data_IF_973304856802
#
_entry.id   IF_973304856802
#
_cell.length_a   1.000
_cell.length_b   1.000
_cell.length_c   1.000
_cell.angle_alpha   90.00
_cell.angle_beta   90.00
_cell.angle_gamma   90.00
#
_symmetry.space_group_name_H-M   'P 1'
#
loop_
_entity.id
_entity.type
_entity.pdbx_description
1 polymer ?
#
# COMPACT_ATOMS: atom_id res chain seq x y z
N UNK A 1 19.24 13.47 -19.68
CA UNK A 1 18.86 14.47 -18.53
C UNK A 1 17.60 13.70 -18.08
N UNK A 2 17.17 12.96 -17.27
CA UNK A 2 16.02 12.52 -16.79
C UNK A 2 14.92 13.45 -16.21
N UNK A 3 14.19 13.44 -16.54
CA UNK A 3 13.23 14.48 -16.22
C UNK A 3 12.27 14.05 -14.84
N UNK A 4 13.18 14.64 -13.49
CA UNK A 4 13.07 13.90 -12.42
C UNK A 4 12.41 14.61 -11.44
N UNK A 5 11.51 15.52 -12.14
CA UNK A 5 10.75 16.60 -11.75
C UNK A 5 8.89 16.15 -11.56
N UNK A 6 8.84 15.86 -12.51
CA UNK A 6 7.28 16.13 -13.23
C UNK A 6 6.28 14.63 -12.45
N UNK A 7 5.90 14.94 -11.97
CA UNK A 7 4.62 14.04 -10.87
C UNK A 7 4.00 13.60 -11.97
N UNK A 8 4.26 12.34 -12.17
CA UNK A 8 3.58 11.52 -13.42
C UNK A 8 2.55 10.77 -13.31
N UNK A 9 0.91 11.29 -13.39
CA UNK A 9 -0.15 10.82 -13.17
C UNK A 9 -0.53 9.72 -13.65
N UNK A 10 -0.26 9.37 -14.72
CA UNK A 10 -0.06 7.92 -15.43
C UNK A 10 0.15 6.81 -14.41
N UNK A 11 1.48 6.85 -13.93
CA UNK A 11 2.30 6.04 -13.01
C UNK A 11 1.44 6.20 -11.54
N UNK A 12 1.08 6.88 -11.32
CA UNK A 12 0.23 7.03 -10.20
C UNK A 12 -1.08 5.96 -9.52
N UNK A 13 -2.32 6.14 -11.28
CA UNK A 13 -3.07 5.38 -11.36
C UNK A 13 -2.92 3.91 -11.71
N UNK A 14 -0.97 3.67 -11.94
CA UNK A 14 -0.99 2.26 -12.61
C UNK A 14 -0.51 2.05 -10.96
N UNK A 15 0.59 2.57 -9.82
CA UNK A 15 0.37 1.96 -8.71
C UNK A 15 -0.85 1.73 -8.09
N UNK A 16 -1.86 2.63 -7.88
CA UNK A 16 -3.27 2.70 -7.32
C UNK A 16 -3.48 1.20 -8.09
N UNK A 17 -3.57 0.84 -8.90
CA UNK A 17 -3.71 -0.46 -9.63
C UNK A 17 -3.00 -1.81 -9.02
N UNK A 18 -1.48 -1.67 -9.41
CA UNK A 18 -1.14 -2.60 -8.29
C UNK A 18 -1.60 -2.77 -7.19
N UNK A 19 -1.48 -1.89 -5.98
CA UNK A 19 -1.64 -1.79 -4.79
C UNK A 19 -3.45 -2.48 -4.65
N UNK A 20 -4.26 -2.37 -5.57
CA UNK A 20 -5.39 -3.03 -5.33
C UNK A 20 -5.66 -4.36 -5.87
N UNK A 21 -4.62 -4.73 -7.23
CA UNK A 21 -4.55 -6.08 -7.22
C UNK A 21 -3.59 -7.08 -6.20
N UNK A 22 -2.53 -6.32 -5.29
CA UNK A 22 -1.64 -7.07 -4.24
C UNK A 22 -2.54 -7.23 -3.36
N UNK A 23 -3.07 -6.44 -2.75
CA UNK A 23 -4.11 -5.84 -1.76
C UNK A 23 -5.46 -7.00 -1.86
N UNK A 24 -5.99 -7.09 -3.42
CA UNK A 24 -7.16 -8.55 -3.28
C UNK A 24 -6.07 -9.82 -3.02
N UNK A 25 -4.80 -10.08 -3.94
CA UNK A 25 -4.53 -11.31 -4.07
C UNK A 25 -3.97 -12.16 -2.43
N UNK A 26 -3.20 -10.23 -1.62
CA UNK A 26 -3.17 -11.25 -0.35
C UNK A 26 -4.32 -11.07 0.80
N UNK A 27 -5.45 -10.64 0.66
CA UNK A 27 -6.72 -10.72 1.01
C UNK A 27 -7.76 -11.57 1.00
N UNK A 28 -7.08 -12.43 -0.19
CA UNK A 28 -7.64 -13.97 -0.78
C UNK A 28 -6.65 -14.69 -0.09
N UNK A 29 -5.44 -15.10 0.04
CA UNK A 29 -4.50 -15.63 0.77
C UNK A 29 -5.10 -15.92 2.26
N UNK A 30 -5.25 -15.01 2.68
CA UNK A 30 -6.03 -14.36 4.12
C UNK A 30 -6.93 -15.21 4.84
N UNK A 31 -7.86 -14.96 3.97
CA UNK A 31 -9.31 -15.67 3.59
C UNK A 31 -8.74 -17.43 4.02
N UNK A 32 -8.09 -17.58 3.09
CA UNK A 32 -7.57 -19.07 2.95
C UNK A 32 -6.10 -19.40 4.16
N UNK A 33 -5.76 -18.53 4.67
CA UNK A 33 -4.85 -18.80 5.91
C UNK A 33 -5.52 -19.01 7.17
N UNK A 34 -5.73 -17.71 7.58
CA UNK A 34 -6.78 -17.32 8.40
C UNK A 34 -7.86 -18.12 9.25
N UNK A 35 -8.79 -18.75 8.24
CA UNK A 35 -9.42 -20.24 8.59
C UNK A 35 -8.47 -21.09 9.43
N UNK A 36 -7.10 -21.51 9.10
CA UNK A 36 -6.22 -22.34 9.54
C UNK A 36 -5.77 -21.90 10.95
N UNK A 37 -5.56 -20.35 11.08
CA UNK A 37 -4.56 -20.16 12.29
C UNK A 37 -5.13 -20.05 13.76
N UNK A 38 -6.59 -20.32 13.57
CA UNK A 38 -6.94 -19.79 14.92
C UNK A 38 -6.87 -18.92 15.95
N UNK A 39 -7.10 -17.93 15.35
CA UNK A 39 -7.27 -16.33 15.76
C UNK A 39 -5.64 -15.41 16.24
N UNK A 40 -4.50 -16.07 15.39
CA UNK A 40 -3.23 -15.26 15.10
C UNK A 40 -3.53 -14.13 13.98
N UNK A 41 -4.88 -14.30 13.28
CA UNK A 41 -5.40 -13.62 12.11
C UNK A 41 -4.81 -12.21 12.01
N UNK A 42 -5.03 -11.29 13.65
CA UNK A 42 -4.57 -10.36 13.39
C UNK A 42 -3.10 -9.67 13.83
N UNK A 43 -2.47 -10.63 14.31
CA UNK A 43 -0.86 -10.60 14.04
C UNK A 43 -0.27 -10.65 12.69
N UNK A 44 -0.45 -11.92 12.15
CA UNK A 44 -0.69 -11.76 10.55
C UNK A 44 -1.05 -10.62 9.79
N UNK A 45 -2.33 -9.34 10.33
CA UNK A 45 -2.87 -8.30 9.56
C UNK A 45 -1.46 -7.22 9.60
N UNK A 46 -0.78 -7.70 10.95
CA UNK A 46 -0.02 -5.97 11.29
C UNK A 46 1.00 -6.55 10.51
N UNK A 47 1.22 -7.92 10.39
CA UNK A 47 3.00 -7.72 9.77
C UNK A 47 2.50 -7.47 8.24
N UNK A 48 1.47 -8.37 7.76
CA UNK A 48 0.79 -8.07 6.37
C UNK A 48 1.07 -6.69 5.59
N UNK A 49 0.19 -5.54 6.00
CA UNK A 49 0.12 -4.82 5.78
C UNK A 49 0.85 -4.00 4.95
N UNK A 50 2.34 -3.92 6.28
CA UNK A 50 3.23 -2.78 5.96
C UNK A 50 3.96 -3.82 4.73
N UNK A 51 3.97 -5.23 4.47
CA UNK A 51 4.23 -5.94 3.46
C UNK A 51 3.77 -5.90 1.81
N UNK A 52 2.26 -5.80 1.96
CA UNK A 52 1.62 -5.37 0.88
C UNK A 52 1.74 -4.29 0.49
N UNK A 53 2.21 -2.92 1.41
CA UNK A 53 2.71 -1.67 1.14
C UNK A 53 3.96 -1.56 0.61
N UNK A 54 5.58 -2.43 0.77
CA UNK A 54 6.15 -2.70 0.08
C UNK A 54 6.31 -3.45 -0.85
N UNK A 55 5.65 -4.49 -0.84
CA UNK A 55 5.56 -5.34 -2.53
C UNK A 55 4.80 -4.77 -3.33
N UNK A 56 4.03 -3.64 -3.12
CA UNK A 56 3.43 -3.32 -4.50
C UNK A 56 4.12 -1.67 -4.66
N UNK A 57 5.00 -1.24 -3.81
CA UNK A 57 6.06 -0.38 -4.06
C UNK A 57 6.99 -0.80 -4.83
N UNK A 58 7.86 -2.32 -4.91
CA UNK A 58 8.55 -2.62 -5.41
C UNK A 58 8.26 -3.16 -6.48
N UNK A 59 7.13 -3.75 -6.51
CA UNK A 59 6.42 -3.63 -7.88
C UNK A 59 6.35 -3.01 -8.81
N UNK A 60 5.98 -1.86 -8.44
CA UNK A 60 6.05 -0.44 -9.21
C UNK A 60 7.46 0.19 -9.42
N UNK A 61 8.09 -0.18 -9.20
CA UNK A 61 9.40 0.60 -9.27
C UNK A 61 9.81 -0.69 -10.36
N UNK A 62 10.17 -2.18 -10.47
CA UNK A 62 10.11 -2.72 -11.18
C UNK A 62 9.91 -2.88 -12.72
N UNK A 63 8.16 -2.39 -12.73
CA UNK A 63 7.63 -2.40 -13.79
C UNK A 63 8.01 -0.67 -14.82
N UNK A 64 8.66 0.52 -13.60
CA UNK A 64 9.16 2.02 -14.08
C UNK A 64 10.33 2.00 -13.79
N UNK A 65 11.49 1.28 -14.18
CA UNK A 65 12.74 1.47 -13.84
C UNK A 65 13.17 2.94 -13.53
N UNK A 66 13.86 3.55 -12.59
CA UNK A 66 14.97 4.99 -12.98
C UNK A 66 13.74 6.36 -12.93
N UNK A 67 12.43 6.62 -12.46
CA UNK A 67 11.05 7.66 -13.01
C UNK A 67 10.51 7.47 -11.66
N UNK A 68 10.27 6.93 -10.62
CA UNK A 68 9.16 6.58 -10.05
C UNK A 68 9.14 6.36 -8.53
N UNK A 69 10.00 7.03 -7.83
CA UNK A 69 9.93 7.06 -6.16
C UNK A 69 9.15 7.47 -5.84
N UNK A 70 8.51 8.21 -6.14
CA UNK A 70 7.32 9.65 -5.11
C UNK A 70 5.62 8.68 -5.72
N UNK A 71 5.85 8.80 -6.86
CA UNK A 71 4.29 8.08 -7.24
C UNK A 71 3.60 6.80 -6.66
N UNK A 72 4.50 5.42 -6.09
CA UNK A 72 3.95 4.38 -5.26
C UNK A 72 3.64 4.88 -4.25
N UNK A 73 4.69 5.72 -3.70
CA UNK A 73 4.06 6.45 -2.24
C UNK A 73 3.08 6.87 -2.30
N UNK A 74 2.75 7.94 -2.93
CA UNK A 74 2.00 8.55 -3.09
C UNK A 74 0.28 7.71 -3.40
N UNK A 75 0.60 6.69 -4.07
CA UNK A 75 -0.31 5.99 -4.34
C UNK A 75 -0.98 4.96 -2.82
N UNK A 76 0.18 4.29 -2.62
CA UNK A 76 0.02 3.62 -1.44
C UNK A 76 -0.81 4.33 -0.46
N UNK A 77 -0.58 5.69 0.04
CA UNK A 77 -1.11 6.30 1.20
C UNK A 77 -2.77 6.49 0.11
N UNK A 78 -3.03 6.69 -0.74
CA UNK A 78 -4.48 7.55 -1.22
C UNK A 78 -5.08 6.15 -0.99
N UNK A 79 -4.78 5.10 -1.30
CA UNK A 79 -5.09 3.22 -1.07
C UNK A 79 -5.63 3.26 0.00
N UNK A 80 -4.96 3.93 1.16
CA UNK A 80 -4.90 3.50 2.50
C UNK A 80 -5.85 5.00 3.02
N UNK A 81 -6.11 5.85 2.74
CA UNK A 81 -6.76 7.00 2.64
C UNK A 81 -8.76 6.63 2.55
N UNK A 82 -8.57 5.69 0.78
CA UNK A 82 -9.70 5.11 0.66
C UNK A 82 -10.24 4.01 1.08
N UNK A 83 -9.48 3.07 1.24
CA UNK A 83 -9.61 1.39 2.09
C UNK A 83 -10.61 1.97 3.58
N UNK A 84 -9.60 3.21 4.28
CA UNK A 84 -9.92 3.56 5.69
C UNK A 84 -11.45 4.42 5.51
N UNK A 85 -11.95 5.12 4.33
CA UNK A 85 -13.04 5.80 4.28
C UNK A 85 -14.07 4.87 4.28
N UNK A 86 -13.52 3.34 3.46
CA UNK A 86 -14.88 2.29 3.20
C UNK A 86 -15.13 1.58 4.12
N UNK A 87 -14.41 1.45 5.25
CA UNK A 87 -14.40 0.63 6.06
C UNK A 87 -14.95 1.66 7.36
N UNK A 88 -14.89 3.08 7.20
CA UNK A 88 -15.27 4.31 8.36
C UNK A 88 -16.44 4.49 7.98
N UNK A 89 -17.96 3.09 7.70
CA UNK A 89 -19.16 3.41 7.96
C UNK A 89 -19.96 3.77 9.36
N UNK A 90 -18.83 3.88 10.55
CA UNK A 90 -19.08 4.44 11.47
C UNK A 90 -17.86 5.29 12.13
N UNK A 91 -18.15 6.42 12.10
CA UNK A 91 -16.93 7.60 12.51
C UNK A 91 -17.10 8.09 13.93
N UNK A 92 -15.78 7.30 14.45
CA UNK A 92 -15.62 7.73 15.86
C UNK A 92 -13.73 8.40 16.00
N UNK A 93 -13.57 10.12 16.35
CA UNK A 93 -11.95 10.41 16.51
C UNK A 93 -11.20 9.51 16.53
N UNK A 94 -11.47 7.91 17.22
CA UNK A 94 -10.00 7.33 17.53
C UNK A 94 -9.55 6.40 15.66
N UNK A 95 -10.83 6.76 14.75
CA UNK A 95 -10.03 6.33 13.15
C UNK A 95 -9.32 7.24 12.32
N UNK A 96 -9.27 9.06 13.18
CA UNK A 96 -8.44 9.57 12.25
C UNK A 96 -7.04 9.57 12.48
N UNK A 97 -6.63 9.17 13.50
CA UNK A 97 -5.45 9.07 14.80
C UNK A 97 -4.66 7.74 13.51
N UNK A 98 -5.55 6.61 13.74
CA UNK A 98 -5.29 5.08 13.15
C UNK A 98 -5.21 5.64 11.21
N UNK A 99 -5.61 6.38 10.91
CA UNK A 99 -5.44 6.55 9.48
C UNK A 99 -4.12 7.59 9.50
N UNK A 100 -3.67 8.19 10.19
CA UNK A 100 -2.60 9.10 9.68
C UNK A 100 -1.53 8.25 10.09
N UNK A 101 -1.50 7.63 10.92
CA UNK A 101 -0.44 6.09 11.39
C UNK A 101 -0.16 5.22 10.35
N UNK A 102 -0.96 4.64 10.06
CA UNK A 102 -1.42 3.71 8.82
C UNK A 102 -1.23 4.23 7.55
N UNK A 103 -1.88 5.48 7.45
CA UNK A 103 -1.01 6.12 6.29
C UNK A 103 0.27 6.63 5.84
N UNK A 104 0.82 6.80 6.98
CA UNK A 104 2.35 7.05 7.18
C UNK A 104 3.01 5.91 7.12
N UNK A 105 2.66 4.87 7.41
CA UNK A 105 3.29 3.66 7.76
C UNK A 105 3.14 2.84 6.45
N UNK A 106 2.08 3.22 5.23
CA UNK A 106 1.80 2.83 3.98
C UNK A 106 3.08 3.52 3.16
N UNK A 107 2.91 4.78 3.15
CA UNK A 107 3.78 5.53 2.41
C UNK A 107 5.27 5.09 2.53
N UNK A 108 6.14 4.83 3.87
CA UNK A 108 7.48 4.31 4.02
C UNK A 108 7.41 3.43 3.26
N UNK A 109 6.67 2.43 3.69
CA UNK A 109 6.77 0.91 3.05
C UNK A 109 6.70 1.15 1.82
N UNK A 110 5.68 1.52 0.94
CA UNK A 110 5.94 1.96 -0.08
C UNK A 110 7.02 2.35 -0.62
N UNK A 111 7.80 3.75 0.06
CA UNK A 111 8.85 4.24 -0.36
C UNK A 111 9.97 3.62 -0.38
N UNK A 112 10.30 2.68 0.49
CA UNK A 112 11.66 1.85 0.87
C UNK A 112 11.12 0.17 -0.15
N UNK A 113 10.04 -0.27 -0.58
CA UNK A 113 10.06 -0.96 -1.62
C UNK A 113 10.34 -0.41 -2.78
N UNK A 114 9.56 0.56 -3.38
CA UNK A 114 10.47 1.07 -4.61
C UNK A 114 11.69 1.31 -4.52
N UNK A 115 12.18 2.04 -3.51
CA UNK A 115 13.63 2.26 -3.61
C UNK A 115 14.52 0.69 -3.77
N UNK A 116 14.13 -0.49 -3.58
CA UNK A 116 14.41 -1.65 -3.42
C UNK A 116 14.59 -2.13 -5.14
N UNK A 117 13.19 -1.79 -5.32
CA UNK A 117 13.09 -2.54 -6.81
C UNK A 117 13.73 -1.21 -8.08
N UNK A 118 14.29 -0.06 -7.42
CA UNK A 118 14.82 0.44 -8.45
C UNK A 118 16.62 0.12 -8.61
#
# INVERSE_FOLDING_TARGET
MSNSGVFNFKWFLFSIAIFLVVQVFLSILFVLFGFFTFGLGFLLFLILKPLTYYFGGYMTALFSPGITIREPAAGALAVTVLGSLVDAGGSSGGHFIGLVISGAVAYFCALWGARSGE
#
